data_IF_050018764967
#
_entry.id   IF_050018764967
#
_cell.length_a   1.000
_cell.length_b   1.000
_cell.length_c   1.000
_cell.angle_alpha   90.00
_cell.angle_beta   90.00
_cell.angle_gamma   90.00
#
_symmetry.space_group_name_H-M   'P 1'
#
loop_
_entity.id
_entity.type
_entity.pdbx_description
1 polymer ?
2 water ?
#
# COMPACT_ATOMS: atom_id res chain seq x y z
N UNK A 4 14.19 21.73 6.45
CA UNK A 4 12.94 21.93 5.64
C UNK A 4 12.53 20.69 4.83
N UNK A 5 11.45 20.04 5.24
CA UNK A 5 10.94 18.85 4.56
C UNK A 5 9.78 19.23 3.64
N UNK A 6 9.25 18.25 2.92
CA UNK A 6 8.15 18.50 2.00
C UNK A 6 6.84 18.01 2.61
N UNK A 7 5.74 18.66 2.26
CA UNK A 7 4.43 18.23 2.72
C UNK A 7 3.59 17.98 1.45
N UNK A 8 2.79 16.93 1.50
CA UNK A 8 1.93 16.55 0.40
C UNK A 8 0.53 17.09 0.68
N UNK A 9 -0.27 17.22 -0.37
CA UNK A 9 -1.61 17.73 -0.20
C UNK A 9 -2.56 17.13 -1.21
N UNK A 10 -3.75 17.71 -1.30
CA UNK A 10 -4.78 17.27 -2.23
C UNK A 10 -4.19 17.09 -3.63
N UNK A 11 -3.42 18.08 -4.04
CA UNK A 11 -2.79 18.09 -5.33
C UNK A 11 -2.14 16.74 -5.62
N UNK A 12 -1.31 16.27 -4.70
CA UNK A 12 -0.59 15.01 -4.88
C UNK A 12 -1.44 13.74 -4.77
N UNK A 13 -2.42 13.75 -3.90
CA UNK A 13 -3.29 12.59 -3.72
C UNK A 13 -4.16 12.40 -4.93
N UNK A 14 -4.62 13.51 -5.49
CA UNK A 14 -5.46 13.47 -6.67
C UNK A 14 -4.69 12.91 -7.84
N UNK A 15 -3.39 13.16 -7.86
CA UNK A 15 -2.53 12.69 -8.93
C UNK A 15 -2.21 11.20 -8.86
N UNK A 16 -2.47 10.55 -7.74
CA UNK A 16 -2.12 9.16 -7.68
C UNK A 16 -3.28 8.21 -7.56
N UNK A 17 -4.47 8.71 -7.27
CA UNK A 17 -5.62 7.80 -7.18
C UNK A 17 -5.86 7.13 -8.55
N UNK A 18 -6.34 5.89 -8.53
CA UNK A 18 -6.59 5.17 -9.76
C UNK A 18 -5.36 4.43 -10.26
N UNK A 19 -4.20 4.70 -9.66
CA UNK A 19 -2.95 4.05 -10.06
C UNK A 19 -2.27 3.40 -8.86
N UNK A 20 -1.20 2.65 -9.16
CA UNK A 20 -0.39 1.99 -8.16
C UNK A 20 0.93 2.75 -8.12
N UNK A 21 1.33 3.19 -6.94
CA UNK A 21 2.55 3.96 -6.83
C UNK A 21 3.56 3.26 -5.96
N UNK A 22 4.78 3.15 -6.46
CA UNK A 22 5.82 2.50 -5.67
C UNK A 22 6.43 3.56 -4.78
N UNK A 23 6.57 3.26 -3.49
CA UNK A 23 7.14 4.20 -2.54
C UNK A 23 8.39 3.60 -1.90
N UNK A 24 9.13 4.43 -1.16
CA UNK A 24 10.32 3.94 -0.44
C UNK A 24 10.21 4.36 1.03
N UNK A 25 11.20 4.01 1.85
CA UNK A 25 11.12 4.36 3.27
C UNK A 25 11.09 5.85 3.53
N UNK A 26 11.28 6.65 2.49
CA UNK A 26 11.26 8.11 2.62
C UNK A 26 9.97 8.77 2.11
N UNK A 27 9.28 8.12 1.18
CA UNK A 27 8.05 8.69 0.63
C UNK A 27 6.78 8.00 1.13
N UNK A 28 6.93 6.92 1.89
CA UNK A 28 5.75 6.23 2.37
C UNK A 28 4.87 7.08 3.31
N UNK A 29 5.43 7.48 4.44
CA UNK A 29 4.68 8.25 5.42
C UNK A 29 4.12 9.59 4.94
N UNK A 30 4.89 10.37 4.16
CA UNK A 30 4.38 11.65 3.65
C UNK A 30 3.09 11.44 2.84
N UNK A 31 2.97 10.28 2.20
CA UNK A 31 1.76 9.97 1.43
C UNK A 31 0.65 9.51 2.38
N UNK A 32 0.95 8.58 3.28
CA UNK A 32 -0.05 8.10 4.24
C UNK A 32 -0.59 9.26 5.09
N UNK A 33 0.30 10.15 5.53
CA UNK A 33 -0.10 11.30 6.34
C UNK A 33 -1.01 12.27 5.57
N UNK A 34 -0.82 12.37 4.25
CA UNK A 34 -1.64 13.25 3.42
C UNK A 34 -2.96 12.59 2.99
N UNK A 35 -3.13 11.31 3.31
CA UNK A 35 -4.30 10.53 2.92
C UNK A 35 -5.62 10.86 3.57
N UNK A 36 -5.60 11.63 4.64
CA UNK A 36 -6.85 11.95 5.31
C UNK A 36 -7.46 10.68 5.87
N UNK A 37 -8.76 10.51 5.66
CA UNK A 37 -9.42 9.31 6.15
C UNK A 37 -9.57 8.28 5.04
N UNK A 38 -8.91 8.52 3.90
CA UNK A 38 -8.96 7.57 2.79
C UNK A 38 -8.04 6.40 3.15
N UNK A 39 -8.52 5.16 2.97
CA UNK A 39 -7.67 4.01 3.29
C UNK A 39 -6.45 3.91 2.35
N UNK A 40 -5.35 3.38 2.86
CA UNK A 40 -4.14 3.21 2.06
C UNK A 40 -3.85 1.71 2.07
N UNK A 41 -3.53 1.15 0.91
CA UNK A 41 -3.19 -0.26 0.84
C UNK A 41 -1.76 -0.34 0.37
N UNK A 42 -0.97 -1.14 1.07
CA UNK A 42 0.42 -1.30 0.73
C UNK A 42 0.72 -2.75 0.42
N UNK A 43 1.24 -2.95 -0.79
CA UNK A 43 1.64 -4.25 -1.27
C UNK A 43 3.15 -4.36 -1.01
N UNK A 44 3.52 -5.18 -0.04
CA UNK A 44 4.92 -5.40 0.29
C UNK A 44 5.40 -6.66 -0.44
N UNK A 45 6.37 -6.45 -1.34
CA UNK A 45 6.90 -7.52 -2.16
C UNK A 45 8.41 -7.50 -2.21
N UNK A 46 8.98 -8.47 -2.92
CA UNK A 46 10.43 -8.58 -3.13
C UNK A 46 10.64 -8.88 -4.61
N UNK A 47 11.80 -8.55 -5.16
CA UNK A 47 12.04 -8.80 -6.58
C UNK A 47 12.07 -10.26 -6.96
N UNK A 48 12.24 -11.14 -5.98
CA UNK A 48 12.31 -12.56 -6.27
C UNK A 48 11.01 -13.26 -5.93
N UNK A 49 9.97 -12.48 -5.69
CA UNK A 49 8.69 -13.06 -5.32
C UNK A 49 7.72 -13.31 -6.47
N UNK A 50 7.62 -14.59 -6.85
CA UNK A 50 6.76 -15.00 -7.94
C UNK A 50 5.29 -14.65 -7.77
N UNK A 51 4.63 -15.15 -6.71
CA UNK A 51 3.21 -14.82 -6.52
C UNK A 51 2.98 -13.31 -6.54
N UNK A 52 3.99 -12.55 -6.12
CA UNK A 52 3.92 -11.09 -6.07
C UNK A 52 3.78 -10.50 -7.46
N UNK A 53 4.62 -10.93 -8.40
CA UNK A 53 4.54 -10.40 -9.77
C UNK A 53 3.22 -10.82 -10.40
N UNK A 54 2.84 -12.08 -10.17
CA UNK A 54 1.59 -12.63 -10.71
C UNK A 54 0.36 -11.88 -10.21
N UNK A 55 0.43 -11.33 -9.01
CA UNK A 55 -0.68 -10.58 -8.44
C UNK A 55 -0.73 -9.14 -8.94
N UNK A 56 0.41 -8.64 -9.44
CA UNK A 56 0.53 -7.25 -9.90
C UNK A 56 -0.62 -6.73 -10.76
N UNK A 57 -0.99 -7.46 -11.82
CA UNK A 57 -2.10 -6.97 -12.66
C UNK A 57 -3.45 -6.93 -11.94
N UNK A 58 -3.69 -7.84 -10.99
CA UNK A 58 -4.95 -7.82 -10.27
C UNK A 58 -4.99 -6.60 -9.33
N UNK A 59 -3.85 -6.32 -8.72
CA UNK A 59 -3.72 -5.19 -7.80
C UNK A 59 -3.99 -3.90 -8.58
N UNK A 60 -3.48 -3.81 -9.81
CA UNK A 60 -3.71 -2.62 -10.62
C UNK A 60 -5.16 -2.48 -11.01
N UNK A 61 -5.85 -3.61 -11.11
CA UNK A 61 -7.25 -3.57 -11.49
C UNK A 61 -8.03 -3.01 -10.32
N UNK A 62 -7.67 -3.46 -9.13
CA UNK A 62 -8.30 -3.00 -7.91
C UNK A 62 -8.13 -1.47 -7.78
N UNK A 63 -6.93 -0.97 -8.12
CA UNK A 63 -6.65 0.46 -8.03
C UNK A 63 -7.49 1.28 -9.01
N UNK A 64 -7.89 0.68 -10.13
CA UNK A 64 -8.72 1.37 -11.11
C UNK A 64 -10.19 1.38 -10.66
N UNK A 65 -10.62 0.31 -9.99
CA UNK A 65 -12.00 0.21 -9.53
C UNK A 65 -12.31 1.09 -8.32
N UNK A 66 -11.38 1.15 -7.38
CA UNK A 66 -11.54 1.93 -6.15
C UNK A 66 -10.75 3.22 -6.09
N UNK A 67 -11.36 4.29 -6.59
CA UNK A 67 -10.72 5.60 -6.61
C UNK A 67 -10.66 6.34 -5.27
N UNK A 68 -11.33 5.80 -4.25
CA UNK A 68 -11.31 6.42 -2.94
C UNK A 68 -10.41 5.63 -1.99
N UNK A 69 -9.44 4.93 -2.56
CA UNK A 69 -8.49 4.13 -1.81
C UNK A 69 -7.15 4.37 -2.51
N UNK A 70 -6.08 4.49 -1.73
CA UNK A 70 -4.75 4.72 -2.30
C UNK A 70 -3.92 3.43 -2.30
N UNK A 71 -3.52 2.99 -3.49
CA UNK A 71 -2.75 1.75 -3.62
C UNK A 71 -1.28 2.03 -3.87
N UNK A 72 -0.45 1.50 -2.98
CA UNK A 72 1.00 1.67 -3.04
C UNK A 72 1.72 0.34 -3.00
N UNK A 73 3.00 0.36 -3.31
CA UNK A 73 3.78 -0.87 -3.25
C UNK A 73 5.20 -0.53 -2.76
N UNK A 74 5.76 -1.44 -1.96
CA UNK A 74 7.10 -1.26 -1.39
C UNK A 74 7.96 -2.48 -1.62
N UNK A 75 9.12 -2.27 -2.23
CA UNK A 75 10.08 -3.35 -2.47
C UNK A 75 10.79 -3.53 -1.15
N UNK A 76 10.63 -4.70 -0.55
CA UNK A 76 11.25 -4.95 0.74
C UNK A 76 12.68 -5.42 0.57
N UNK A 77 13.57 -4.46 0.28
CA UNK A 77 14.98 -4.73 0.07
C UNK A 77 15.87 -4.14 1.18
N UNK A 78 17.13 -3.88 0.83
CA UNK A 78 18.11 -3.33 1.78
C UNK A 78 17.84 -1.89 2.18
N UNK A 79 17.65 -1.03 1.18
CA UNK A 79 17.37 0.38 1.41
C UNK A 79 16.05 0.65 2.18
N UNK A 80 15.10 -0.28 2.12
CA UNK A 80 13.82 -0.11 2.80
C UNK A 80 13.65 -1.04 3.99
N UNK A 81 14.75 -1.67 4.40
CA UNK A 81 14.73 -2.59 5.53
C UNK A 81 14.06 -1.98 6.76
N UNK A 82 14.39 -0.72 7.03
CA UNK A 82 13.86 0.01 8.18
C UNK A 82 12.34 0.06 8.23
N UNK A 83 11.76 0.67 7.20
CA UNK A 83 10.32 0.81 7.10
C UNK A 83 9.65 -0.56 7.16
N UNK A 84 10.24 -1.52 6.47
CA UNK A 84 9.70 -2.86 6.46
C UNK A 84 9.59 -3.41 7.87
N UNK A 85 10.70 -3.40 8.60
CA UNK A 85 10.74 -3.91 9.97
C UNK A 85 9.73 -3.17 10.83
N UNK A 86 9.63 -1.86 10.60
CA UNK A 86 8.69 -1.02 11.34
C UNK A 86 7.24 -1.38 11.05
N UNK A 87 6.93 -1.82 9.83
CA UNK A 87 5.55 -2.20 9.53
C UNK A 87 5.29 -3.65 9.99
N UNK A 88 6.36 -4.36 10.35
CA UNK A 88 6.22 -5.72 10.83
C UNK A 88 5.91 -6.72 9.75
N UNK A 89 6.94 -7.26 9.12
CA UNK A 89 6.72 -8.22 8.05
C UNK A 89 7.49 -9.52 8.27
N UNK A 90 6.78 -10.63 8.10
CA UNK A 90 7.35 -11.97 8.28
C UNK A 90 7.37 -12.72 6.96
N UNK A 91 6.50 -12.32 6.03
CA UNK A 91 6.41 -13.00 4.75
C UNK A 91 5.98 -12.10 3.58
N UNK A 92 6.16 -12.60 2.35
CA UNK A 92 5.73 -11.90 1.14
C UNK A 92 4.94 -12.88 0.27
N UNK A 93 3.89 -12.39 -0.39
CA UNK A 93 3.51 -10.98 -0.29
C UNK A 93 2.70 -10.67 0.95
N UNK A 94 2.75 -9.42 1.39
CA UNK A 94 1.95 -8.99 2.54
C UNK A 94 1.27 -7.67 2.16
N UNK A 95 -0.03 -7.57 2.46
CA UNK A 95 -0.79 -6.36 2.19
C UNK A 95 -1.18 -5.72 3.51
N UNK A 96 -0.87 -4.44 3.64
CA UNK A 96 -1.19 -3.69 4.84
C UNK A 96 -2.23 -2.66 4.49
N UNK A 97 -3.30 -2.57 5.27
CA UNK A 97 -4.29 -1.54 5.02
C UNK A 97 -4.15 -0.54 6.17
N UNK A 98 -3.98 0.73 5.84
CA UNK A 98 -3.83 1.77 6.85
C UNK A 98 -4.97 2.76 6.73
N UNK A 99 -5.30 3.41 7.83
CA UNK A 99 -6.35 4.41 7.86
C UNK A 99 -5.96 5.35 9.00
N UNK A 100 -5.88 6.64 8.73
CA UNK A 100 -5.52 7.61 9.77
C UNK A 100 -4.16 7.34 10.45
N UNK A 101 -3.13 7.14 9.64
CA UNK A 101 -1.76 6.90 10.10
C UNK A 101 -1.53 5.62 10.89
N UNK A 102 -2.51 4.73 10.90
CA UNK A 102 -2.42 3.46 11.63
C UNK A 102 -2.78 2.25 10.76
N UNK A 103 -2.14 1.11 11.02
CA UNK A 103 -2.44 -0.12 10.29
C UNK A 103 -3.75 -0.65 10.85
N UNK A 104 -4.74 -0.89 9.99
CA UNK A 104 -6.03 -1.40 10.47
C UNK A 104 -6.34 -2.81 9.94
N UNK A 105 -5.48 -3.32 9.06
CA UNK A 105 -5.68 -4.65 8.51
C UNK A 105 -4.43 -5.20 7.86
N UNK A 106 -4.43 -6.50 7.61
CA UNK A 106 -3.28 -7.14 7.00
C UNK A 106 -3.72 -8.45 6.32
N UNK A 107 -3.22 -8.68 5.11
CA UNK A 107 -3.53 -9.89 4.35
C UNK A 107 -2.20 -10.45 3.95
N UNK A 108 -1.97 -11.72 4.24
CA UNK A 108 -0.70 -12.38 3.89
C UNK A 108 -0.95 -13.37 2.78
N UNK A 109 -0.07 -13.37 1.78
CA UNK A 109 -0.26 -14.26 0.65
C UNK A 109 -1.11 -13.55 -0.39
N UNK A 110 -1.18 -14.14 -1.58
CA UNK A 110 -1.95 -13.58 -2.67
C UNK A 110 -3.44 -13.94 -2.54
N UNK A 111 -4.04 -13.60 -1.41
CA UNK A 111 -5.45 -13.90 -1.18
C UNK A 111 -6.21 -12.69 -1.66
N UNK A 112 -6.21 -12.47 -2.97
CA UNK A 112 -6.88 -11.30 -3.52
C UNK A 112 -8.33 -11.19 -3.04
N UNK A 113 -8.95 -12.32 -2.76
CA UNK A 113 -10.33 -12.31 -2.27
C UNK A 113 -10.40 -11.72 -0.85
N UNK A 114 -9.51 -12.14 0.04
CA UNK A 114 -9.54 -11.60 1.40
C UNK A 114 -9.11 -10.13 1.37
N UNK A 115 -8.22 -9.80 0.43
CA UNK A 115 -7.74 -8.44 0.30
C UNK A 115 -8.91 -7.54 -0.06
N UNK A 116 -9.71 -7.97 -1.03
CA UNK A 116 -10.88 -7.21 -1.47
C UNK A 116 -11.86 -7.02 -0.30
N UNK A 117 -11.94 -8.01 0.59
CA UNK A 117 -12.83 -7.92 1.74
C UNK A 117 -12.34 -6.84 2.72
N UNK A 118 -11.04 -6.87 3.00
CA UNK A 118 -10.41 -5.93 3.91
C UNK A 118 -10.53 -4.50 3.41
N UNK A 119 -10.46 -4.34 2.09
CA UNK A 119 -10.57 -3.04 1.42
C UNK A 119 -11.99 -2.49 1.59
N UNK A 120 -12.98 -3.38 1.51
CA UNK A 120 -14.38 -3.00 1.69
C UNK A 120 -14.61 -2.62 3.15
N UNK A 121 -14.03 -3.41 4.04
CA UNK A 121 -14.16 -3.14 5.46
C UNK A 121 -13.55 -1.78 5.83
N UNK A 122 -12.34 -1.49 5.33
CA UNK A 122 -11.66 -0.23 5.64
C UNK A 122 -12.48 0.97 5.21
N UNK A 123 -13.21 0.82 4.10
CA UNK A 123 -14.05 1.90 3.59
C UNK A 123 -15.31 2.19 4.43
N UNK A 124 -15.35 1.71 5.67
CA UNK A 124 -16.51 1.94 6.55
C UNK A 124 -16.15 2.08 8.05
#
# INVERSE_FOLDING_TARGET
MYYLELALGTQEMEAIVGKVTEVNKDTFWPIVKAAGDKPVVLDMFTQWCGPCKAMAPKYEKLAEEYLDVIFLKLDCNQENKTLAKELGIRVVPTFKILKENSVVGEVTGAKYDKLLEAIQAARS
#
